data_IF_830548043616
#
_entry.id   IF_830548043616
#
_cell.length_a   1.000
_cell.length_b   1.000
_cell.length_c   1.000
_cell.angle_alpha   90.00
_cell.angle_beta   90.00
_cell.angle_gamma   90.00
#
_symmetry.space_group_name_H-M   'P 1'
#
loop_
_entity.id
_entity.type
_entity.pdbx_description
1 polymer ?
#
# COMPACT_ATOMS: atom_id res chain seq x y z
N UNK A 1 -9.78 -24.72 -0.10
CA UNK A 1 -10.94 -25.11 0.94
C UNK A 1 -10.85 -24.59 2.63
N UNK A 2 -9.16 -25.53 2.78
CA UNK A 2 -9.29 -25.66 4.07
C UNK A 2 -8.80 -24.02 4.94
N UNK A 3 -8.31 -23.16 3.91
CA UNK A 3 -7.72 -21.87 4.56
C UNK A 3 -8.54 -21.13 4.74
N UNK A 4 -9.83 -21.04 3.41
CA UNK A 4 -10.73 -20.12 3.89
C UNK A 4 -11.73 -20.70 5.14
N UNK A 5 -11.71 -22.01 5.75
CA UNK A 5 -12.58 -21.99 6.50
C UNK A 5 -11.44 -21.72 8.06
N UNK A 6 -9.98 -21.68 7.89
CA UNK A 6 -9.56 -21.33 9.14
C UNK A 6 -9.62 -19.81 9.18
N UNK A 7 -9.39 -18.82 8.28
CA UNK A 7 -9.99 -17.75 7.97
C UNK A 7 -11.36 -17.23 8.31
N UNK A 8 -12.06 -17.99 8.33
CA UNK A 8 -13.80 -17.95 8.65
C UNK A 8 -13.63 -18.58 10.27
N UNK A 9 -12.37 -18.79 10.89
CA UNK A 9 -13.01 -19.48 12.23
C UNK A 9 -12.22 -18.78 13.41
N UNK A 10 -10.83 -18.29 12.70
CA UNK A 10 -9.81 -16.83 13.22
C UNK A 10 -10.98 -16.14 13.77
N UNK A 11 -11.57 -15.49 11.79
CA UNK A 11 -12.27 -14.08 12.04
C UNK A 11 -13.90 -14.72 12.39
N UNK A 12 -14.21 -15.29 14.06
CA UNK A 12 -15.27 -15.34 14.56
C UNK A 12 -15.81 -14.34 15.28
N UNK A 13 -15.26 -13.36 15.98
CA UNK A 13 -15.21 -12.33 16.85
C UNK A 13 -14.24 -11.27 17.19
N UNK A 14 -14.20 -10.03 16.61
CA UNK A 14 -13.69 -9.13 17.50
C UNK A 14 -14.53 -7.83 16.74
N UNK A 15 -15.55 -7.06 17.67
CA UNK A 15 -16.09 -6.35 17.24
C UNK A 15 -15.66 -4.76 16.88
N UNK A 16 -15.96 -4.42 15.41
CA UNK A 16 -16.98 -3.27 15.11
C UNK A 16 -14.84 -2.11 15.09
N UNK A 17 -14.56 -2.26 14.42
CA UNK A 17 -13.71 -0.72 13.99
C UNK A 17 -13.49 -1.06 12.36
N UNK A 18 -13.86 -0.60 12.05
CA UNK A 18 -13.20 -0.11 10.17
C UNK A 18 -11.91 0.56 10.15
N UNK A 19 -11.21 0.36 9.73
CA UNK A 19 -9.60 0.58 9.25
C UNK A 19 -9.25 0.50 7.94
N UNK A 20 -9.74 -0.24 6.91
CA UNK A 20 -9.56 -0.72 6.05
C UNK A 20 -10.21 0.12 4.66
N UNK A 21 -9.08 0.19 3.92
CA UNK A 21 -9.54 0.74 2.13
C UNK A 21 -10.50 -0.38 1.87
N UNK A 22 -11.93 0.24 1.31
CA UNK A 22 -13.03 -0.52 0.54
C UNK A 22 -13.74 0.88 -0.40
N UNK A 23 -14.33 0.57 -1.25
CA UNK A 23 -15.73 1.57 -1.87
C UNK A 23 -16.79 0.79 -1.07
N UNK A 24 -17.93 1.91 -0.61
CA UNK A 24 -18.44 1.28 0.22
C UNK A 24 -19.66 0.76 -0.30
N UNK A 25 -18.80 -0.87 -0.20
CA UNK A 25 -20.93 -1.76 -0.47
C UNK A 25 -20.77 -2.75 0.78
N UNK A 26 -21.85 -2.55 1.19
CA UNK A 26 -22.62 -2.99 2.00
C UNK A 26 -21.67 -4.18 3.14
N UNK A 27 -21.71 -3.93 4.23
CA UNK A 27 -21.89 -4.73 5.43
C UNK A 27 -21.41 -6.13 5.73
N UNK A 28 -20.23 -6.03 5.98
CA UNK A 28 -19.40 -6.49 6.94
C UNK A 28 -18.00 -5.74 7.66
N UNK A 29 -18.01 -5.04 8.69
CA UNK A 29 -16.88 -4.94 9.33
C UNK A 29 -15.79 -5.63 8.99
N UNK A 30 -14.45 -5.15 8.30
CA UNK A 30 -13.04 -6.01 8.24
C UNK A 30 -12.61 -6.33 9.72
N UNK A 31 -12.68 -7.99 9.71
CA UNK A 31 -12.37 -8.36 10.81
C UNK A 31 -10.97 -7.98 11.71
N UNK A 32 -10.20 -7.34 12.63
CA UNK A 32 -9.18 -7.43 12.99
C UNK A 32 -8.44 -8.69 13.86
N UNK A 33 -7.09 -9.23 13.36
CA UNK A 33 -6.82 -10.15 14.29
C UNK A 33 -5.39 -9.61 15.03
N UNK A 34 -5.69 -9.52 16.24
CA UNK A 34 -4.49 -9.42 17.09
C UNK A 34 -3.23 -10.71 17.25
N UNK A 35 -1.99 -10.19 16.08
CA UNK A 35 -1.51 -11.42 15.66
C UNK A 35 -0.79 -12.26 16.87
N UNK A 36 -0.51 -11.04 17.90
CA UNK A 36 0.07 -11.33 19.69
C UNK A 36 -0.45 -12.54 20.09
N UNK A 37 -1.97 -12.76 19.96
CA UNK A 37 -2.32 -13.89 20.60
C UNK A 37 -2.07 -15.15 19.54
N UNK A 38 -1.39 -15.27 18.55
CA UNK A 38 -0.91 -16.52 17.59
C UNK A 38 0.46 -16.60 17.28
N UNK A 39 1.50 -17.11 18.18
CA UNK A 39 2.35 -16.75 18.12
C UNK A 39 3.54 -17.64 17.00
N UNK A 40 2.75 -18.92 16.33
CA UNK A 40 3.15 -19.05 15.24
C UNK A 40 2.49 -18.73 13.76
N UNK A 41 1.69 -17.65 14.03
CA UNK A 41 1.15 -17.13 12.65
C UNK A 41 2.20 -16.50 11.80
N UNK A 42 3.25 -15.48 12.43
CA UNK A 42 4.12 -14.30 11.91
C UNK A 42 4.80 -15.39 11.14
N UNK A 43 5.85 -16.22 11.75
CA UNK A 43 6.75 -17.63 10.95
C UNK A 43 5.74 -18.17 10.05
N UNK A 44 4.61 -18.45 9.92
CA UNK A 44 3.90 -19.28 9.06
C UNK A 44 3.38 -18.24 7.47
N UNK A 45 2.83 -17.40 8.15
CA UNK A 45 2.46 -16.41 7.09
C UNK A 45 3.82 -15.47 6.36
N UNK A 46 4.95 -15.90 6.60
CA UNK A 46 6.27 -15.23 5.92
C UNK A 46 6.40 -16.54 5.27
N UNK A 47 6.61 -17.87 5.68
CA UNK A 47 6.75 -18.86 4.86
C UNK A 47 5.88 -19.47 3.83
N UNK A 48 4.60 -18.12 4.00
CA UNK A 48 3.62 -18.66 2.56
C UNK A 48 3.76 -17.35 1.81
N UNK A 49 4.90 -16.43 2.22
CA UNK A 49 5.42 -15.74 0.98
C UNK A 49 6.78 -15.62 0.28
N UNK A 50 7.83 -16.55 1.09
CA UNK A 50 8.74 -16.76 0.76
C UNK A 50 8.99 -17.31 -0.66
N UNK A 51 10.28 -17.01 -1.22
CA UNK A 51 10.30 -17.69 -2.57
C UNK A 51 10.70 -18.83 -2.99
N UNK A 52 9.98 -19.75 -3.28
CA UNK A 52 10.56 -21.03 -3.62
C UNK A 52 9.65 -21.96 -2.96
N UNK A 53 8.66 -21.89 -1.53
CA UNK A 53 7.93 -22.42 -0.92
C UNK A 53 6.91 -22.95 -1.74
N UNK A 54 6.34 -23.01 -2.80
CA UNK A 54 5.86 -23.85 -3.79
C UNK A 54 7.01 -24.79 -4.42
N UNK A 55 7.72 -25.50 -3.66
CA UNK A 55 8.73 -26.58 -3.70
C UNK A 55 7.59 -27.85 -4.03
N UNK A 56 6.94 -27.89 -5.30
CA UNK A 56 6.11 -29.06 -6.19
C UNK A 56 8.06 -29.47 -6.91
N UNK A 57 7.12 -30.57 -7.27
CA UNK A 57 8.09 -31.29 -8.28
C UNK A 57 8.72 -30.49 -9.30
N UNK A 58 9.69 -31.00 -9.81
CA UNK A 58 10.35 -30.08 -10.66
C UNK A 58 9.59 -30.34 -12.60
N UNK A 59 8.93 -31.44 -12.27
CA UNK A 59 7.43 -31.69 -13.57
C UNK A 59 6.25 -30.69 -13.67
N UNK A 60 6.55 -30.25 -12.70
CA UNK A 60 5.02 -29.18 -12.60
C UNK A 60 5.18 -28.25 -13.48
N UNK A 61 4.13 -28.14 -14.50
CA UNK A 61 4.12 -27.52 -15.54
C UNK A 61 3.62 -25.68 -14.61
N UNK A 62 4.42 -24.90 -15.77
CA UNK A 62 4.05 -23.18 -15.34
C UNK A 62 2.96 -23.07 -14.90
N UNK A 63 1.82 -23.29 -15.69
CA UNK A 63 0.34 -22.92 -15.12
C UNK A 63 0.35 -23.44 -13.90
N UNK A 64 0.69 -24.68 -13.19
CA UNK A 64 0.09 -25.77 -12.19
C UNK A 64 1.80 -25.17 -10.83
N UNK A 65 2.69 -24.71 -11.20
CA UNK A 65 3.26 -23.57 -10.06
C UNK A 65 2.43 -22.77 -9.90
N UNK A 66 1.65 -21.95 -10.62
CA UNK A 66 1.01 -20.18 -10.58
C UNK A 66 0.40 -20.54 -10.02
N UNK A 67 -0.48 -21.85 -10.38
CA UNK A 67 -1.76 -21.71 -9.69
C UNK A 67 -1.31 -22.29 -7.71
N UNK A 68 -0.41 -23.46 -7.62
CA UNK A 68 -0.01 -23.45 -5.83
C UNK A 68 0.46 -22.39 -5.40
N UNK A 69 1.18 -21.16 -6.15
CA UNK A 69 1.79 -19.88 -5.63
C UNK A 69 0.39 -19.00 -5.47
N UNK A 70 -0.14 -19.16 -6.20
CA UNK A 70 -1.58 -18.07 -5.88
C UNK A 70 -2.65 -18.35 -4.68
N UNK A 71 -3.04 -19.58 -4.49
CA UNK A 71 -3.64 -20.68 -3.60
C UNK A 71 -2.75 -20.07 -1.90
N UNK A 72 -1.53 -20.10 -2.22
CA UNK A 72 -0.62 -20.16 -0.52
C UNK A 72 -0.62 -18.56 -0.63
N UNK A 73 -0.51 -17.95 -1.82
CA UNK A 73 0.02 -16.50 -1.28
C UNK A 73 -1.44 -15.67 -1.45
N UNK A 74 -2.21 -15.36 -1.62
CA UNK A 74 -3.23 -14.41 -2.08
C UNK A 74 -4.17 -14.52 -0.28
N UNK A 75 -4.39 -15.59 0.28
CA UNK A 75 -4.93 -16.25 1.57
C UNK A 75 -3.79 -15.50 2.58
N UNK A 76 -2.68 -15.63 2.48
CA UNK A 76 -1.36 -14.78 3.31
C UNK A 76 -1.52 -13.95 3.08
N UNK A 77 -1.82 -13.19 2.25
CA UNK A 77 -1.71 -11.17 2.10
C UNK A 77 -3.27 -10.85 2.76
N UNK A 78 -4.13 -11.93 2.53
CA UNK A 78 -5.39 -11.42 3.14
C UNK A 78 -5.10 -11.44 4.64
N UNK A 79 -4.45 -12.29 5.44
CA UNK A 79 -4.44 -12.45 6.93
C UNK A 79 -3.60 -11.32 7.34
N UNK A 80 -2.53 -10.77 6.90
CA UNK A 80 -1.33 -10.00 7.45
C UNK A 80 -2.33 -8.53 7.04
N UNK A 81 -3.27 -8.21 5.97
CA UNK A 81 -3.85 -7.09 5.73
C UNK A 81 -5.01 -6.99 6.50
N UNK A 82 -5.40 -8.16 7.54
CA UNK A 82 -6.29 -8.47 8.72
C UNK A 82 -5.29 -7.81 10.16
N UNK A 83 -4.40 -7.61 10.10
CA UNK A 83 -3.54 -7.24 11.24
C UNK A 83 -3.79 -6.06 11.87
N UNK A 84 -4.75 -6.79 13.58
CA UNK A 84 -4.95 -5.16 14.34
C UNK A 84 -3.82 -4.35 14.65
N UNK A 85 -3.74 -2.95 14.22
CA UNK A 85 -2.94 -2.14 14.70
C UNK A 85 -1.89 -2.06 15.85
N UNK A 86 -0.74 -2.53 16.00
CA UNK A 86 0.48 -2.44 17.08
C UNK A 86 0.92 -1.62 17.28
N UNK A 87 1.74 -1.35 18.19
CA UNK A 87 3.06 -0.75 18.44
C UNK A 87 3.92 -1.31 17.50
N UNK A 88 4.84 -0.71 16.54
CA UNK A 88 5.76 -1.16 15.90
C UNK A 88 6.94 -2.55 16.73
N UNK A 89 7.26 -3.21 16.00
CA UNK A 89 8.06 -4.23 16.73
C UNK A 89 8.83 -4.87 15.08
N UNK A 90 9.67 -5.62 15.62
CA UNK A 90 10.97 -6.20 14.60
C UNK A 90 9.61 -7.41 13.77
N UNK A 91 8.95 -7.88 14.36
CA UNK A 91 8.16 -8.91 13.41
C UNK A 91 7.39 -7.72 12.28
N UNK A 92 7.05 -6.81 12.86
CA UNK A 92 6.02 -5.80 11.49
C UNK A 92 7.29 -5.73 10.52
N UNK A 93 8.17 -5.24 10.69
CA UNK A 93 9.54 -5.56 9.45
C UNK A 93 9.86 -6.71 8.67
N UNK A 94 9.64 -7.59 9.33
CA UNK A 94 9.42 -8.89 9.00
C UNK A 94 8.46 -8.83 7.75
N UNK A 95 7.36 -8.53 8.59
CA UNK A 95 6.56 -8.55 7.71
C UNK A 95 6.10 -8.00 6.38
N UNK A 96 6.45 -6.92 6.05
CA UNK A 96 6.81 -5.99 5.18
C UNK A 96 7.71 -5.88 4.33
N UNK A 97 8.95 -6.74 4.72
CA UNK A 97 9.96 -7.24 3.86
C UNK A 97 9.35 -8.18 3.24
N UNK A 98 8.60 -9.24 3.86
CA UNK A 98 8.03 -10.42 3.11
C UNK A 98 6.72 -10.25 2.46
N UNK A 99 6.17 -9.17 2.21
CA UNK A 99 5.06 -8.74 1.17
C UNK A 99 6.08 -7.56 0.12
N UNK A 100 6.71 -7.17 0.33
CA UNK A 100 7.85 -6.26 -0.60
C UNK A 100 8.46 -7.41 -1.68
N UNK A 101 8.46 -8.50 -1.15
CA UNK A 101 8.99 -9.77 -1.94
C UNK A 101 8.07 -9.80 -3.27
N UNK A 102 6.63 -9.83 -3.22
CA UNK A 102 5.60 -10.09 -4.02
C UNK A 102 5.49 -8.78 -4.94
N UNK A 103 6.18 -7.62 -4.83
CA UNK A 103 5.61 -6.65 -5.64
C UNK A 103 6.32 -7.28 -7.00
N UNK A 104 7.75 -8.33 -6.90
CA UNK A 104 7.87 -8.84 -8.17
C UNK A 104 7.42 -10.03 -9.01
N UNK A 105 6.49 -10.72 -8.08
CA UNK A 105 5.61 -11.59 -8.49
C UNK A 105 5.15 -11.21 -10.40
N UNK A 106 5.07 -12.39 -11.13
CA UNK A 106 5.02 -12.37 -12.49
C UNK A 106 3.24 -11.73 -12.39
N UNK A 107 2.55 -12.93 -11.34
CA UNK A 107 1.15 -12.48 -11.24
C UNK A 107 0.88 -11.47 -10.71
N UNK A 108 -0.29 -10.88 -11.33
CA UNK A 108 -0.55 -9.06 -11.72
C UNK A 108 -1.17 -8.82 -9.97
N UNK A 109 -1.95 -9.85 -9.77
CA UNK A 109 -3.06 -10.23 -8.79
C UNK A 109 -2.57 -10.01 -7.30
N UNK A 110 -1.37 -11.10 -7.94
CA UNK A 110 -0.55 -10.79 -6.24
C UNK A 110 0.08 -9.70 -6.25
N UNK A 111 1.01 -8.65 -6.69
CA UNK A 111 1.30 -7.58 -7.04
C UNK A 111 0.41 -6.03 -6.80
N UNK A 112 -0.74 -6.61 -7.06
CA UNK A 112 -1.80 -5.45 -6.61
C UNK A 112 -2.48 -6.12 -5.30
N UNK A 113 -2.37 -7.17 -4.71
CA UNK A 113 -2.97 -7.64 -3.18
C UNK A 113 -1.57 -6.82 -2.14
N UNK A 114 -0.77 -7.23 -2.51
CA UNK A 114 0.70 -7.16 -1.83
C UNK A 114 1.04 -5.72 -1.77
N UNK A 115 0.69 -5.06 -2.93
CA UNK A 115 1.00 -3.42 -2.84
C UNK A 115 -0.69 -2.88 -1.93
N UNK A 116 -1.15 -3.28 -1.81
CA UNK A 116 -2.48 -2.67 -0.85
C UNK A 116 -2.46 -3.30 0.48
N UNK A 117 -1.61 -4.30 0.82
CA UNK A 117 -1.35 -4.77 2.38
C UNK A 117 -0.64 -4.15 2.46
N UNK A 118 0.77 -4.24 2.10
CA UNK A 118 2.03 -3.28 2.57
C UNK A 118 1.32 -1.96 2.91
N UNK A 119 0.57 -1.31 2.29
CA UNK A 119 0.06 0.39 2.11
C UNK A 119 -0.97 0.19 3.45
N UNK A 120 -1.40 -1.13 3.79
CA UNK A 120 -2.29 -1.00 4.78
C UNK A 120 -1.10 -1.14 6.27
N UNK A 121 -0.54 -1.56 6.65
CA UNK A 121 0.65 -1.61 7.79
C UNK A 121 1.72 -0.31 7.85
N UNK A 122 1.42 0.17 6.94
CA UNK A 122 2.68 1.41 6.84
C UNK A 122 1.46 2.49 7.98
N UNK A 123 2.03 3.21 8.96
CA UNK A 123 1.77 4.02 9.66
C UNK A 123 1.32 4.87 8.83
N UNK A 124 0.47 6.02 9.30
CA UNK A 124 0.17 7.16 8.19
C UNK A 124 1.06 8.26 8.69
N UNK A 125 1.65 8.60 9.24
CA UNK A 125 2.72 9.59 9.79
C UNK A 125 3.97 8.58 9.14
N UNK A 126 4.28 7.61 8.57
CA UNK A 126 5.49 7.48 7.60
C UNK A 126 4.92 7.21 6.34
N UNK A 127 3.66 7.37 6.58
CA UNK A 127 3.80 7.14 4.52
C UNK A 127 4.86 8.32 3.53
N UNK A 128 4.78 9.18 4.02
CA UNK A 128 5.77 10.38 3.01
C UNK A 128 7.09 9.60 3.31
N UNK A 129 7.63 9.14 4.25
CA UNK A 129 9.18 8.61 4.28
C UNK A 129 9.52 7.05 3.37
N UNK A 130 8.10 6.53 3.80
CA UNK A 130 7.75 4.92 3.32
C UNK A 130 7.78 5.41 1.54
N UNK A 131 7.24 6.25 0.81
CA UNK A 131 6.99 6.56 -0.31
C UNK A 131 8.43 7.00 -1.18
N UNK A 132 9.15 7.69 -0.21
CA UNK A 132 10.74 7.65 -0.82
C UNK A 132 11.45 6.90 -0.93
N UNK A 133 11.76 6.13 0.38
CA UNK A 133 12.06 4.37 0.78
C UNK A 133 12.31 3.86 -0.79
N UNK A 134 10.31 3.58 -0.82
CA UNK A 134 10.23 2.60 -2.26
C UNK A 134 11.02 3.05 -3.78
N UNK A 135 10.44 4.47 -3.56
CA UNK A 135 10.96 5.27 -4.64
C UNK A 135 12.72 4.96 -5.25
N UNK A 136 13.79 4.83 -4.24
CA UNK A 136 14.89 4.74 -4.21
C UNK A 136 15.29 3.36 -4.04
N UNK A 137 14.30 2.28 -3.99
CA UNK A 137 14.80 0.97 -3.67
C UNK A 137 15.65 0.37 -5.37
N UNK A 138 16.61 -0.23 -5.21
CA UNK A 138 17.07 -0.40 -6.48
C UNK A 138 16.41 -1.44 -7.61
N UNK A 139 15.60 -0.79 -8.23
CA UNK A 139 14.69 -1.91 -9.10
C UNK A 139 15.26 -2.61 -10.08
N UNK A 140 15.28 -4.29 -10.04
CA UNK A 140 15.64 -5.66 -11.06
C UNK A 140 14.58 -5.80 -12.04
N UNK A 141 13.68 -4.94 -12.13
CA UNK A 141 12.56 -5.73 -13.47
C UNK A 141 11.72 -5.16 -13.24
N UNK A 142 10.58 -5.06 -14.43
CA UNK A 142 9.49 -4.19 -14.63
C UNK A 142 7.86 -4.76 -13.88
N UNK A 143 8.43 -5.93 -13.14
CA UNK A 143 6.97 -6.57 -12.15
C UNK A 143 7.34 -6.03 -10.82
N UNK A 144 8.64 -6.06 -10.18
CA UNK A 144 8.91 -5.06 -9.17
C UNK A 144 8.59 -3.29 -9.31
N UNK A 145 9.18 -3.43 -10.15
CA UNK A 145 8.65 -1.40 -10.55
C UNK A 145 7.08 -1.31 -10.95
N UNK A 146 6.38 -1.90 -11.61
CA UNK A 146 4.84 -1.93 -11.55
C UNK A 146 4.84 -2.73 -9.98
N UNK A 147 4.59 -3.11 -8.78
CA UNK A 147 4.64 -3.52 -8.21
C UNK A 147 4.63 -2.08 -6.53
N UNK A 148 5.69 -1.97 -6.77
CA UNK A 148 6.27 -0.70 -5.76
C UNK A 148 5.36 0.78 -6.17
N UNK A 149 5.23 0.65 -7.94
CA UNK A 149 4.33 1.91 -8.35
C UNK A 149 2.62 1.63 -7.79
N UNK A 150 1.90 0.47 -7.96
CA UNK A 150 1.03 0.29 -7.38
C UNK A 150 1.09 0.45 -6.05
N UNK A 151 2.15 0.47 -5.18
CA UNK A 151 2.07 0.33 -3.25
C UNK A 151 2.25 2.20 -3.06
N UNK A 152 3.41 3.02 -4.12
CA UNK A 152 2.53 4.12 -3.99
C UNK A 152 1.58 4.73 -4.09
N UNK A 153 1.11 4.43 -4.92
CA UNK A 153 -0.68 4.50 -5.34
C UNK A 153 -1.79 4.53 -4.32
N UNK A 154 -1.43 3.43 -3.43
CA UNK A 154 -2.35 3.05 -2.94
C UNK A 154 -1.68 4.13 -1.52
N UNK A 155 -0.68 4.16 -0.86
CA UNK A 155 0.24 4.92 0.07
C UNK A 155 -0.65 6.49 -0.13
N UNK A 156 -0.11 6.85 -1.41
CA UNK A 156 -0.94 8.42 -1.81
C UNK A 156 -2.35 8.51 -1.55
N UNK A 157 -3.25 7.86 -1.94
CA UNK A 157 -4.47 7.56 -1.61
C UNK A 157 -4.79 7.36 -0.34
N UNK A 158 -4.17 7.09 0.61
CA UNK A 158 -4.11 6.47 1.79
C UNK A 158 -4.51 8.31 3.02
N UNK A 159 -3.20 8.84 2.07
CA UNK A 159 -3.11 10.38 2.53
C UNK A 159 -3.64 11.42 2.13
N UNK A 160 -4.72 11.37 0.91
CA UNK A 160 -5.67 11.48 0.36
C UNK A 160 -6.99 11.30 0.72
N UNK A 161 -7.16 10.18 1.17
CA UNK A 161 -8.51 10.17 2.13
C UNK A 161 -8.38 10.70 3.52
N UNK A 162 -8.10 10.48 4.24
CA UNK A 162 -7.73 11.13 5.99
C UNK A 162 -8.68 12.36 5.74
N UNK A 163 -9.07 12.25 6.79
CA UNK A 163 -10.19 13.14 7.02
C UNK A 163 -9.30 14.27 8.05
N UNK A 164 -9.83 15.47 7.67
CA UNK A 164 -8.94 17.28 8.12
C UNK A 164 -8.87 16.84 9.22
N UNK A 165 -9.33 16.24 10.13
CA UNK A 165 -8.97 16.14 11.93
C UNK A 165 -7.91 15.50 12.13
N UNK A 166 -7.79 14.34 11.33
CA UNK A 166 -6.41 13.47 11.81
C UNK A 166 -5.20 14.10 11.63
N UNK A 167 -5.49 15.10 10.64
CA UNK A 167 -4.00 16.12 10.81
C UNK A 167 -4.33 17.27 11.88
N UNK A 168 -5.49 17.91 12.28
CA UNK A 168 -5.61 18.53 13.08
C UNK A 168 -5.30 18.33 14.58
N UNK A 169 -5.27 17.20 14.88
CA UNK A 169 -4.79 16.74 15.92
C UNK A 169 -3.42 16.67 16.63
N UNK A 170 -2.52 16.30 15.69
CA UNK A 170 -1.06 16.04 15.71
C UNK A 170 -0.49 17.29 15.64
N UNK A 171 -0.85 18.56 15.79
CA UNK A 171 -0.29 20.30 15.71
C UNK A 171 -0.97 20.36 16.80
N UNK A 172 0.16 20.79 17.67
CA UNK A 172 -0.20 22.19 18.35
C UNK A 172 -0.76 23.12 18.06
N UNK A 173 -1.93 23.44 18.01
CA UNK A 173 -2.47 24.63 17.30
C UNK A 173 -3.98 25.18 17.57
N UNK A 174 -3.69 26.46 17.70
CA UNK A 174 -4.13 27.42 18.54
C UNK A 174 -5.57 27.50 17.86
N UNK A 175 -6.55 28.09 18.08
CA UNK A 175 -8.24 28.09 18.38
C UNK A 175 -8.15 29.10 16.93
N UNK A 176 -7.15 29.40 16.25
CA UNK A 176 -7.92 30.15 14.82
C UNK A 176 -7.44 28.99 13.50
N UNK A 177 -7.18 28.06 13.86
CA UNK A 177 -7.09 26.72 12.55
C UNK A 177 -8.04 26.06 12.52
N UNK A 178 -9.33 26.10 13.29
CA UNK A 178 -10.20 25.36 13.35
C UNK A 178 -11.21 25.25 12.37
N UNK A 179 -10.97 26.76 11.85
CA UNK A 179 -12.47 26.83 10.50
C UNK A 179 -12.17 26.81 9.19
N UNK A 180 -11.18 26.10 8.78
CA UNK A 180 -11.06 26.06 7.40
C UNK A 180 -10.18 24.97 6.61
N UNK A 181 -10.44 24.48 5.92
CA UNK A 181 -9.34 23.24 4.81
C UNK A 181 -8.05 23.78 4.55
N UNK A 182 -7.23 23.83 5.52
CA UNK A 182 -6.03 24.43 5.66
C UNK A 182 -5.04 23.29 6.19
N UNK A 183 -5.90 22.13 6.54
CA UNK A 183 -4.37 21.15 7.01
C UNK A 183 -4.17 19.90 5.89
N UNK A 184 -5.07 20.20 4.79
CA UNK A 184 -4.55 19.32 3.05
C UNK A 184 -3.58 20.37 2.74
N UNK A 185 -3.93 21.56 2.87
CA UNK A 185 -3.19 22.86 2.74
C UNK A 185 -1.27 22.78 2.57
N UNK A 186 -1.48 22.49 3.79
CA UNK A 186 -0.62 22.09 4.71
C UNK A 186 0.66 20.66 4.03
N UNK A 187 0.16 19.53 4.03
CA UNK A 187 0.12 18.54 3.22
C UNK A 187 0.65 18.91 1.90
N UNK A 188 -0.04 19.43 1.26
CA UNK A 188 0.73 19.51 -0.19
C UNK A 188 1.75 20.10 -0.58
N UNK A 189 2.86 21.09 -0.11
CA UNK A 189 4.21 21.22 -0.14
C UNK A 189 4.90 19.75 -0.37
N UNK A 190 4.48 18.89 1.14
CA UNK A 190 5.20 17.93 1.57
C UNK A 190 4.99 16.80 0.28
N UNK A 191 3.78 16.38 0.06
CA UNK A 191 2.98 15.32 -1.01
C UNK A 191 3.90 15.99 -2.65
N UNK A 192 3.97 16.97 -3.07
CA UNK A 192 4.66 17.80 -4.15
C UNK A 192 6.64 17.48 -3.81
N UNK A 193 7.12 17.71 -2.86
CA UNK A 193 8.61 18.07 -2.44
C UNK A 193 8.37 16.23 -2.54
N UNK A 194 7.83 15.02 -2.16
CA UNK A 194 7.81 13.65 -2.08
C UNK A 194 7.73 12.98 -3.44
N UNK A 195 6.69 13.85 -3.97
CA UNK A 195 6.03 13.09 -5.71
C UNK A 195 7.15 13.21 -6.89
N UNK A 196 8.11 14.61 -6.02
CA UNK A 196 9.12 14.72 -7.40
C UNK A 196 10.03 13.84 -8.02
N UNK A 197 10.95 13.40 -6.61
CA UNK A 197 11.69 12.29 -6.85
C UNK A 197 11.45 10.87 -7.07
N UNK A 198 9.88 11.10 -6.55
CA UNK A 198 9.56 9.53 -6.98
C UNK A 198 9.05 9.03 -8.92
N UNK A 199 8.97 10.32 -9.11
CA UNK A 199 8.91 10.32 -10.73
C UNK A 199 10.05 10.30 -11.41
N UNK A 200 11.19 10.60 -10.93
CA UNK A 200 12.48 11.13 -11.24
C UNK A 200 12.82 10.05 -11.10
N UNK A 201 13.03 9.07 -10.32
CA UNK A 201 13.62 7.61 -9.37
C UNK A 201 12.66 6.59 -10.49
N UNK A 202 11.88 6.30 -10.60
CA UNK A 202 10.46 5.52 -11.03
C UNK A 202 10.62 5.56 -12.61
N UNK A 203 10.47 6.73 -13.19
CA UNK A 203 10.59 7.17 -14.19
C UNK A 203 11.65 6.69 -15.58
N UNK A 204 12.81 6.59 -14.86
CA UNK A 204 14.03 6.36 -15.58
C UNK A 204 13.94 5.12 -16.13
N UNK A 205 13.06 4.01 -15.24
CA UNK A 205 13.46 2.59 -15.46
C UNK A 205 11.96 2.27 -16.10
N UNK A 206 11.30 2.84 -15.91
CA UNK A 206 9.75 2.56 -16.97
C UNK A 206 10.28 1.96 -18.19
N UNK A 207 9.83 0.97 -18.71
CA UNK A 207 9.67 0.57 -19.80
C UNK A 207 8.67 -0.53 -20.45
N UNK A 208 7.57 -0.56 -19.29
CA UNK A 208 6.18 -1.22 -19.26
C UNK A 208 5.46 -0.41 -19.84
N UNK A 209 4.15 -0.45 -20.73
CA UNK A 209 3.24 0.11 -20.38
C UNK A 209 2.20 0.14 -19.15
N UNK A 210 2.69 -0.91 -18.92
CA UNK A 210 1.48 -1.61 -17.22
C UNK A 210 2.16 -0.29 -16.14
N UNK A 211 3.26 -0.07 -16.09
CA UNK A 211 3.98 0.40 -14.97
C UNK A 211 4.11 2.24 -15.30
N UNK A 212 3.85 2.39 -16.89
CA UNK A 212 3.99 3.67 -17.31
C UNK A 212 2.24 4.62 -16.93
N UNK A 213 1.30 3.74 -17.63
CA UNK A 213 -0.43 3.59 -17.06
C UNK A 213 -0.16 3.65 -15.62
N UNK A 214 0.41 3.03 -14.59
CA UNK A 214 -0.33 3.20 -12.95
C UNK A 214 1.01 4.61 -12.21
N UNK A 215 2.03 5.45 -13.17
CA UNK A 215 2.36 6.33 -13.04
C UNK A 215 1.53 7.49 -13.27
N UNK A 216 0.79 7.17 -14.61
CA UNK A 216 -0.13 8.13 -14.75
C UNK A 216 -1.59 8.54 -13.96
N UNK A 217 -1.70 6.97 -13.50
CA UNK A 217 -2.92 6.91 -12.33
C UNK A 217 -3.05 7.75 -11.28
N UNK A 218 -1.51 7.75 -10.75
CA UNK A 218 -1.10 8.56 -9.56
C UNK A 218 -0.96 10.02 -9.66
N UNK A 219 -0.70 10.58 -11.04
CA UNK A 219 -1.11 11.92 -11.11
C UNK A 219 -2.10 12.48 -11.34
N UNK A 220 -3.04 11.17 -11.64
CA UNK A 220 -4.63 11.66 -11.68
C UNK A 220 -5.23 11.64 -10.57
N UNK A 221 -5.01 10.55 -9.98
CA UNK A 221 -5.78 10.58 -8.22
C UNK A 221 -5.29 11.80 -7.68
N UNK A 222 -4.09 12.01 -7.47
CA UNK A 222 -3.61 13.38 -7.04
C UNK A 222 -4.05 14.42 -7.39
N UNK A 223 -4.35 14.76 -8.65
CA UNK A 223 -5.34 16.22 -9.33
C UNK A 223 -6.61 16.11 -8.77
N UNK A 224 -7.20 14.93 -8.95
CA UNK A 224 -8.68 14.77 -8.20
C UNK A 224 -8.59 14.83 -6.81
N UNK A 225 -7.86 14.68 -6.05
CA UNK A 225 -8.03 15.10 -4.55
C UNK A 225 -7.78 16.39 -4.18
N UNK A 226 -6.81 16.93 -5.31
CA UNK A 226 -6.51 18.70 -4.85
C UNK A 226 -7.84 19.28 -5.61
N UNK A 227 -8.25 18.95 -6.73
CA UNK A 227 -10.05 19.62 -7.06
C UNK A 227 -10.76 19.60 -6.48
N UNK A 228 -11.06 18.17 -5.70
CA UNK A 228 -12.20 17.83 -4.70
C UNK A 228 -12.54 18.77 -2.94
N UNK A 229 -11.24 18.83 -3.13
CA UNK A 229 -10.56 19.79 -1.72
C UNK A 229 -10.45 20.99 -2.14
N UNK A 230 -10.95 21.14 -2.68
CA UNK A 230 -10.92 23.24 -3.51
C UNK A 230 -9.28 23.75 -3.31
N UNK A 231 -8.35 23.08 -3.71
CA UNK A 231 -6.70 23.38 -4.07
C UNK A 231 -5.86 23.61 -5.58
N UNK A 232 -7.01 23.84 -6.48
CA UNK A 232 -7.58 24.08 -7.91
C UNK A 232 -5.94 24.69 -8.50
N UNK A 233 -6.01 25.77 -7.84
CA UNK A 233 -4.61 26.40 -8.16
C UNK A 233 -3.40 26.01 -7.63
N UNK A 234 -3.26 25.13 -6.46
CA UNK A 234 -2.40 24.92 -6.27
C UNK A 234 -1.81 23.36 -6.89
N UNK A 235 -2.20 22.43 -6.91
CA UNK A 235 -2.80 21.53 -8.10
C UNK A 235 -2.07 21.60 -9.19
N UNK A 236 -2.21 22.57 -9.57
CA UNK A 236 -1.54 22.62 -11.19
C UNK A 236 0.01 23.11 -11.11
N UNK A 237 0.53 23.60 -9.65
CA UNK A 237 1.90 23.86 -9.68
C UNK A 237 2.47 22.46 -9.37
N UNK A 238 1.56 21.26 -8.61
CA UNK A 238 1.80 19.84 -8.50
C UNK A 238 2.60 19.70 -10.22
N UNK A 239 1.14 19.49 -11.04
CA UNK A 239 1.31 19.42 -12.54
C UNK A 239 2.51 19.80 -13.37
N UNK A 240 2.71 21.32 -13.47
CA UNK A 240 3.52 22.18 -13.80
C UNK A 240 5.56 21.57 -13.23
N UNK A 241 4.98 21.57 -11.72
CA UNK A 241 6.67 20.69 -11.51
C UNK A 241 6.93 18.95 -11.56
N UNK A 242 5.84 18.29 -11.79
CA UNK A 242 6.15 17.44 -12.57
C UNK A 242 6.80 17.46 -14.50
N UNK A 243 6.24 17.90 -15.00
CA UNK A 243 5.97 17.99 -16.10
C UNK A 243 7.42 19.03 -16.40
N UNK A 244 7.78 20.17 -16.14
CA UNK A 244 9.36 20.66 -16.22
C UNK A 244 10.26 20.33 -15.45
N UNK A 245 10.10 19.17 -14.84
CA UNK A 245 11.38 18.40 -14.80
C UNK A 245 12.05 17.97 -15.65
N UNK A 246 11.48 17.47 -16.78
CA UNK A 246 11.65 16.22 -18.52
C UNK A 246 12.34 17.81 -19.32
N UNK A 247 12.28 18.61 -18.95
CA UNK A 247 12.66 19.89 -20.12
C UNK A 247 14.01 20.36 -20.12
#
# INVERSE_FOLDING_TARGET
MLFRSLVQRMCRRTNGVNLGFGVPNDSEPRQLIPFQRFPGLIPLLTGLLEKGAAKGSSDNTLSEQLSITTERVFPALELIGNKFPSPASSEDERILESVSWQFDSPVWGIRDHAARTYATLVDRDDILSVILKLSETSIHGQNQLHGIGLCIKYLLRRICAAPVAYYQCKRSMTLFDIHNAKCLLALLPAIVSTTRPVFTNLGRHVSSPFTLRELVEIINDLLQSGMSKGTEGKAHYVFLSLFLADL
#
